data_IF_338826549843
#
_entry.id   IF_338826549843
#
_cell.length_a   1.000
_cell.length_b   1.000
_cell.length_c   1.000
_cell.angle_alpha   90.00
_cell.angle_beta   90.00
_cell.angle_gamma   90.00
#
_symmetry.space_group_name_H-M   'P 1'
#
loop_
_entity.id
_entity.type
_entity.pdbx_description
1 polymer ?
#
# COMPACT_ATOMS: atom_id res chain seq x y z
N UNK A 1 8.04 -21.82 -7.84
CA UNK A 1 8.55 -20.28 -7.03
C UNK A 1 7.41 -19.70 -7.52
N UNK A 2 6.31 -19.38 -6.23
CA UNK A 2 5.37 -18.68 -5.76
C UNK A 2 5.41 -17.27 -6.21
N UNK A 3 4.45 -16.97 -7.03
CA UNK A 3 4.03 -15.36 -7.26
C UNK A 3 4.21 -14.72 -5.61
N UNK A 4 4.73 -14.00 -5.17
CA UNK A 4 4.50 -13.29 -4.08
C UNK A 4 3.53 -12.27 -4.05
N UNK A 5 2.21 -12.54 -3.73
CA UNK A 5 0.79 -11.63 -3.68
C UNK A 5 1.35 -10.85 -2.66
N UNK A 6 1.23 -9.57 -3.14
CA UNK A 6 1.25 -8.22 -1.91
C UNK A 6 -0.41 -7.99 -1.42
N UNK A 7 -1.35 -8.66 -1.70
CA UNK A 7 -2.60 -8.51 -1.35
C UNK A 7 -2.72 -8.80 0.09
N UNK A 8 -3.02 -7.97 1.14
CA UNK A 8 -3.08 -8.33 2.43
C UNK A 8 -2.00 -7.48 3.13
N UNK A 9 -1.08 -7.28 2.55
CA UNK A 9 -0.10 -6.48 3.01
C UNK A 9 -0.51 -5.12 3.36
N UNK A 10 0.20 -4.79 4.69
CA UNK A 10 -0.43 -3.60 5.32
C UNK A 10 1.26 -2.67 5.66
N UNK A 11 1.18 -1.59 5.00
CA UNK A 11 2.72 -0.47 4.90
C UNK A 11 2.47 0.92 4.73
N UNK A 12 3.14 1.88 5.42
CA UNK A 12 2.71 3.29 4.94
C UNK A 12 2.69 3.74 3.85
N UNK A 13 1.85 4.94 3.50
CA UNK A 13 1.96 5.86 2.39
C UNK A 13 3.23 6.68 2.53
N UNK A 14 4.44 6.60 1.66
CA UNK A 14 5.44 7.50 1.58
C UNK A 14 5.35 8.69 0.47
N UNK A 15 4.30 8.62 -0.17
CA UNK A 15 3.86 9.51 -1.15
C UNK A 15 2.16 9.17 -0.95
N UNK A 16 1.99 11.12 -0.46
CA UNK A 16 0.57 10.89 -0.48
C UNK A 16 -0.44 10.29 -1.70
N UNK A 17 -1.74 10.13 -1.43
CA UNK A 17 -2.21 9.37 -2.58
C UNK A 17 -3.25 11.34 -3.21
N UNK A 18 -4.24 10.87 -4.29
CA UNK A 18 -4.87 11.93 -4.62
C UNK A 18 -5.90 11.33 -4.80
N UNK A 19 -6.58 10.21 -4.08
CA UNK A 19 -7.88 9.21 -4.67
C UNK A 19 -7.49 9.21 -5.88
N UNK A 20 -8.54 8.87 -6.73
CA UNK A 20 -9.05 8.75 -7.96
C UNK A 20 -8.27 9.61 -8.94
N UNK A 21 -7.60 10.71 -8.61
CA UNK A 21 -7.67 11.93 -9.46
C UNK A 21 -5.56 11.70 -9.41
N UNK A 22 -4.95 10.50 -8.75
CA UNK A 22 -3.68 9.93 -8.88
C UNK A 22 -3.16 9.22 -7.82
N UNK A 23 -2.40 8.55 -8.63
CA UNK A 23 -1.18 7.72 -7.47
C UNK A 23 -0.05 8.20 -6.51
N UNK A 24 -0.40 7.89 -5.31
CA UNK A 24 0.68 7.96 -4.49
C UNK A 24 1.77 6.48 -4.28
N UNK A 25 2.30 6.00 -3.18
CA UNK A 25 3.21 5.64 -3.02
C UNK A 25 3.34 4.72 -1.91
N UNK A 26 3.72 3.69 -1.43
CA UNK A 26 3.22 2.32 -0.19
C UNK A 26 4.46 1.54 -0.78
N UNK A 27 5.03 1.67 0.92
CA UNK A 27 6.34 0.84 1.58
C UNK A 27 5.89 -0.34 1.67
N UNK A 28 6.06 -1.63 1.34
CA UNK A 28 5.53 -2.54 1.93
C UNK A 28 6.95 -3.51 2.37
N UNK A 29 6.51 -4.31 3.34
CA UNK A 29 7.50 -5.19 3.25
C UNK A 29 7.26 -6.96 2.92
N UNK A 30 8.02 -7.26 1.77
CA UNK A 30 8.03 -8.66 1.12
C UNK A 30 9.48 -9.30 1.68
N UNK A 31 8.89 -10.79 2.26
CA UNK A 31 10.56 -11.39 2.39
C UNK A 31 11.32 -10.33 3.12
N UNK A 32 11.27 -9.67 3.97
CA UNK A 32 12.07 -8.84 4.43
C UNK A 32 13.20 -7.53 3.73
N UNK A 33 12.52 -7.58 2.78
CA UNK A 33 12.61 -6.45 1.68
C UNK A 33 11.70 -5.37 1.62
N UNK A 34 12.07 -3.82 2.15
CA UNK A 34 11.26 -3.31 1.62
C UNK A 34 11.07 -2.26 0.16
N UNK A 35 9.80 -2.25 -0.62
CA UNK A 35 9.43 -2.19 -2.06
C UNK A 35 8.50 -1.59 -1.89
N UNK A 36 8.91 -0.54 -2.70
CA UNK A 36 7.77 1.18 -2.85
C UNK A 36 6.98 0.10 -3.64
N UNK A 37 5.75 0.68 -4.07
CA UNK A 37 4.70 0.79 -4.78
C UNK A 37 3.53 1.56 -5.08
N UNK A 38 3.03 1.76 -6.76
CA UNK A 38 2.51 2.68 -7.03
C UNK A 38 0.89 2.57 -6.29
N UNK A 39 0.92 3.38 -5.21
CA UNK A 39 -0.89 2.94 -4.53
C UNK A 39 -1.96 4.05 -4.42
N UNK A 40 -3.14 3.34 -5.33
CA UNK A 40 -4.36 3.83 -6.02
C UNK A 40 -4.83 3.97 -4.57
N UNK A 41 -5.94 4.84 -3.85
CA UNK A 41 -7.50 4.88 -3.59
C UNK A 41 -8.32 5.58 -4.06
N UNK A 42 -9.87 5.13 -3.11
CA UNK A 42 -10.80 5.89 -3.68
C UNK A 42 -10.84 7.32 -3.23
N UNK A 43 -9.83 7.86 -1.97
CA UNK A 43 -10.24 8.81 -1.06
C UNK A 43 -8.85 9.28 -1.37
N UNK A 44 -8.11 10.69 -0.92
CA UNK A 44 -6.93 11.20 -0.70
C UNK A 44 -6.62 10.76 0.54
N UNK A 45 -5.44 10.20 0.62
CA UNK A 45 -4.94 9.61 1.81
C UNK A 45 -3.38 10.54 2.14
N UNK A 46 -2.96 11.00 3.28
CA UNK A 46 -1.95 11.62 3.58
C UNK A 46 -0.83 10.29 3.78
N UNK A 47 0.55 10.83 3.46
CA UNK A 47 1.89 10.61 3.58
C UNK A 47 1.55 10.10 4.70
N UNK A 48 2.14 9.02 5.28
CA UNK A 48 2.50 8.12 6.81
C UNK A 48 1.20 7.22 6.92
N UNK A 49 0.05 7.36 6.29
CA UNK A 49 -0.96 7.03 6.34
C UNK A 49 -0.58 5.63 6.52
N UNK A 50 -1.14 4.51 7.20
CA UNK A 50 -1.20 2.82 7.15
C UNK A 50 -2.34 2.46 6.12
N UNK A 51 -1.52 1.48 5.16
CA UNK A 51 -2.54 1.52 4.28
C UNK A 51 -2.55 0.10 4.18
N UNK A 52 -4.10 -0.81 3.89
CA UNK A 52 -3.89 -2.31 3.60
C UNK A 52 -3.81 -2.48 1.40
N UNK A 53 -3.44 -3.20 1.60
CA UNK A 53 -3.07 -3.63 -0.26
C UNK A 53 -4.77 -4.79 -0.36
N UNK A 54 -5.39 -4.09 -0.77
CA UNK A 54 -6.61 -4.81 -1.10
C UNK A 54 -7.29 -5.59 -2.59
N UNK A 55 -6.31 -4.88 -3.71
CA UNK A 55 -6.20 -5.29 -5.06
C UNK A 55 -4.69 -4.74 -5.83
N UNK A 56 -4.90 -5.73 -6.82
CA UNK A 56 -3.63 -4.54 -7.68
C UNK A 56 -3.33 -4.47 -9.26
N UNK A 57 -3.03 -3.50 -9.91
CA UNK A 57 -3.54 -2.83 -10.94
C UNK A 57 -2.47 -3.16 -11.89
N UNK A 58 -1.35 -4.18 -11.50
CA UNK A 58 -0.62 -4.52 -12.30
C UNK A 58 0.98 -4.79 -11.83
N UNK A 59 2.17 -5.03 -12.22
CA UNK A 59 3.27 -5.70 -11.44
C UNK A 59 3.99 -4.24 -10.33
N UNK A 60 3.28 -3.43 -10.03
CA UNK A 60 4.01 -2.44 -9.32
C UNK A 60 3.66 -1.51 -9.09
N UNK A 61 1.75 -1.20 -9.08
CA UNK A 61 0.48 -0.82 -8.63
C UNK A 61 -0.42 -1.56 -8.28
N UNK A 62 -0.67 -0.99 -6.82
CA UNK A 62 -1.82 -1.84 -6.07
C UNK A 62 -2.93 -0.69 -5.95
N UNK A 63 -4.27 -1.41 -5.43
CA UNK A 63 -5.55 -0.28 -4.70
C UNK A 63 -5.02 -0.64 -3.09
N UNK A 64 -5.31 0.47 -2.62
CA UNK A 64 -5.13 0.26 -1.23
C UNK A 64 -5.89 0.99 -0.49
N UNK A 65 -6.90 0.64 1.14
CA UNK A 65 -7.64 1.37 1.79
C UNK A 65 -6.36 1.75 3.03
N UNK A 66 -7.22 3.00 3.89
CA UNK A 66 -6.75 3.04 5.16
C UNK A 66 -7.08 2.40 6.09
N UNK A 67 -5.60 1.54 6.43
CA UNK A 67 -5.65 0.38 7.38
C UNK A 67 -5.93 1.27 9.32
N UNK A 68 -7.04 0.86 9.63
CA UNK A 68 -7.28 1.66 10.97
C UNK A 68 -6.91 0.29 11.98
N UNK A 69 -6.79 -0.94 11.58
CA UNK A 69 -6.20 -1.71 12.73
C UNK A 69 -5.13 -1.95 13.52
N UNK A 70 -5.32 -2.98 14.63
CA UNK A 70 -4.19 -2.27 15.67
C UNK A 70 -2.45 -3.09 15.18
N UNK A 71 -1.86 -2.10 14.95
CA UNK A 71 -0.15 -2.30 14.68
C UNK A 71 0.09 -2.65 15.99
N UNK A 72 0.41 -4.36 16.50
CA UNK A 72 1.02 -4.73 17.15
C UNK A 72 2.79 -4.19 17.14
N UNK A 73 3.05 -3.85 18.18
CA UNK A 73 4.28 -2.98 17.90
C UNK A 73 4.87 -4.47 18.27
N UNK A 74 5.91 -5.16 17.69
CA UNK A 74 5.99 -6.99 18.57
C UNK A 74 7.48 -6.05 19.35
#
# INVERSE_FOLDING_TARGET
MGDVSVIGCVGPLIVATRGAAGAGEVLLNLRGAKEAYLAWSAEPLSRGTQVLVIDTRGPRAVVVEAWTGVVSDG
#
